data_IF_226925136524
#
_entry.id   IF_226925136524
#
_cell.length_a   1.000
_cell.length_b   1.000
_cell.length_c   1.000
_cell.angle_alpha   90.00
_cell.angle_beta   90.00
_cell.angle_gamma   90.00
#
_symmetry.space_group_name_H-M   'P 1'
#
loop_
_entity.id
_entity.type
_entity.pdbx_description
1 polymer ?
#
# COMPACT_ATOMS: atom_id res chain seq x y z
N UNK A 1 18.62 8.71 21.19
CA UNK A 1 18.26 9.31 20.28
C UNK A 1 17.21 9.47 20.66
N UNK A 2 16.49 10.77 20.95
CA UNK A 2 14.98 11.02 21.86
C UNK A 2 14.09 11.14 19.99
N UNK A 3 13.26 10.22 19.85
CA UNK A 3 12.13 10.12 18.59
C UNK A 3 11.41 11.22 18.69
N UNK A 4 11.71 12.12 17.55
CA UNK A 4 10.64 13.62 17.70
C UNK A 4 9.93 13.12 17.31
N UNK A 5 8.96 12.28 16.94
CA UNK A 5 7.77 11.17 16.21
C UNK A 5 6.93 11.05 16.99
N UNK A 6 7.53 10.49 18.20
CA UNK A 6 6.73 9.43 19.36
C UNK A 6 5.89 8.38 18.64
N UNK A 7 6.81 7.26 19.51
CA UNK A 7 5.81 5.93 18.90
C UNK A 7 4.73 5.88 20.05
N UNK A 8 3.51 5.13 20.12
CA UNK A 8 2.63 4.64 21.25
C UNK A 8 2.76 3.13 21.27
N UNK A 9 3.32 2.46 21.85
CA UNK A 9 2.64 0.92 22.06
C UNK A 9 1.47 1.30 22.68
N UNK A 10 0.96 0.16 21.92
CA UNK A 10 -0.90 -0.74 21.84
C UNK A 10 -0.67 -1.98 22.85
N UNK A 11 -1.47 -2.40 22.83
CA UNK A 11 -1.42 -3.77 23.54
C UNK A 11 -1.27 -4.17 22.70
N UNK A 12 -0.24 -5.57 23.10
CA UNK A 12 0.07 -7.25 22.79
C UNK A 12 0.75 -7.01 21.14
N UNK A 13 2.02 -5.78 21.40
CA UNK A 13 2.30 -6.11 19.86
C UNK A 13 2.46 -5.20 18.75
N UNK A 14 1.15 -4.77 18.90
CA UNK A 14 0.88 -3.46 18.02
C UNK A 14 1.54 -2.06 18.63
N UNK A 15 1.80 -1.37 17.77
CA UNK A 15 2.57 0.18 17.91
C UNK A 15 1.99 1.18 16.40
N UNK A 16 1.66 2.44 16.56
CA UNK A 16 1.65 3.62 15.96
C UNK A 16 2.71 4.67 15.96
N UNK A 17 3.69 5.21 14.89
CA UNK A 17 4.89 5.86 15.45
C UNK A 17 4.76 6.45 13.92
N UNK A 18 5.23 8.06 14.61
CA UNK A 18 5.36 9.09 13.27
C UNK A 18 4.39 9.90 13.36
N UNK A 19 3.91 10.58 14.28
CA UNK A 19 2.71 11.50 14.76
C UNK A 19 2.62 12.50 14.36
N UNK A 20 1.95 12.53 12.68
CA UNK A 20 1.91 13.73 12.07
C UNK A 20 -0.04 14.21 12.17
N UNK A 21 0.39 15.06 13.37
CA UNK A 21 -1.07 16.17 13.42
C UNK A 21 -1.35 16.93 12.61
N UNK A 22 -0.69 17.35 11.99
CA UNK A 22 -1.10 18.61 10.71
C UNK A 22 -2.00 17.98 9.52
N UNK A 23 -1.88 16.14 9.56
CA UNK A 23 -2.85 15.90 8.37
C UNK A 23 -4.06 15.38 8.72
N UNK A 24 -4.08 15.35 10.55
CA UNK A 24 -5.12 14.70 11.04
C UNK A 24 -5.23 14.01 12.47
N UNK A 25 -5.84 14.27 13.42
CA UNK A 25 -5.36 14.13 14.85
C UNK A 25 -4.78 13.22 15.10
N UNK A 26 -5.45 11.64 14.21
CA UNK A 26 -4.79 10.06 15.11
C UNK A 26 -4.44 9.51 13.00
N UNK A 27 -3.63 10.65 12.38
CA UNK A 27 -2.42 10.28 11.76
C UNK A 27 -1.03 9.49 12.07
N UNK A 28 -0.52 8.96 11.64
CA UNK A 28 0.28 8.68 11.97
C UNK A 28 1.52 7.92 10.84
N UNK A 29 2.43 7.92 10.61
CA UNK A 29 3.43 7.22 9.32
C UNK A 29 3.82 6.24 9.79
N UNK A 30 3.56 5.43 10.28
CA UNK A 30 3.49 3.74 10.92
C UNK A 30 2.41 3.65 11.46
N UNK A 31 1.52 2.23 11.25
CA UNK A 31 0.69 1.68 11.86
C UNK A 31 1.42 0.27 12.02
N UNK A 32 1.09 -0.59 12.92
CA UNK A 32 1.54 -1.93 12.97
C UNK A 32 0.85 -2.96 13.92
N UNK A 33 -0.27 -3.11 13.40
CA UNK A 33 -0.76 -4.42 13.73
C UNK A 33 -0.43 -5.44 14.37
N UNK A 34 -0.38 -6.07 15.77
CA UNK A 34 0.03 -6.88 16.10
C UNK A 34 0.01 -8.26 14.71
N UNK A 35 0.97 -8.99 14.76
CA UNK A 35 1.30 -10.09 14.12
C UNK A 35 0.55 -11.41 14.29
N UNK A 36 0.54 -12.46 13.41
CA UNK A 36 -0.35 -13.23 13.22
C UNK A 36 0.29 -14.48 13.74
N UNK A 37 -0.49 -15.52 14.54
CA UNK A 37 -0.14 -16.67 14.69
C UNK A 37 -0.58 -17.29 13.64
N UNK A 38 0.03 -18.97 13.82
CA UNK A 38 -0.64 -20.41 12.74
C UNK A 38 -1.81 -19.97 12.69
N UNK A 39 -3.02 -19.54 13.47
CA UNK A 39 -3.99 -19.76 13.09
C UNK A 39 -4.56 -18.45 12.25
N UNK A 40 -4.30 -17.38 12.51
CA UNK A 40 -4.34 -16.46 11.56
C UNK A 40 -3.67 -16.67 10.18
N UNK A 41 -2.18 -17.22 10.53
CA UNK A 41 -1.82 -17.51 9.01
C UNK A 41 -2.89 -17.97 8.15
N UNK A 42 -3.26 -19.54 8.89
CA UNK A 42 -4.22 -20.02 8.37
C UNK A 42 -5.77 -19.36 7.32
N UNK A 43 -6.18 -18.65 8.22
CA UNK A 43 -7.05 -18.06 7.97
C UNK A 43 -6.77 -16.43 6.88
N UNK A 44 -5.70 -15.98 6.46
CA UNK A 44 -4.87 -15.46 5.70
C UNK A 44 -4.88 -16.08 4.68
N UNK A 45 -4.27 -17.08 4.60
CA UNK A 45 -3.92 -17.79 3.28
C UNK A 45 -4.93 -18.26 3.08
N UNK A 46 -6.08 -18.93 3.33
CA UNK A 46 -8.00 -18.68 3.44
C UNK A 46 -8.26 -17.44 2.29
N UNK A 47 -8.42 -16.45 3.44
CA UNK A 47 -8.62 -15.15 2.57
C UNK A 47 -7.91 -14.86 1.55
N UNK A 48 -6.42 -15.03 1.32
CA UNK A 48 -5.91 -14.90 -0.10
C UNK A 48 -6.46 -15.82 -1.16
N UNK A 49 -7.38 -16.75 -1.00
CA UNK A 49 -7.76 -17.49 -2.36
C UNK A 49 -6.93 -18.19 -2.61
N UNK A 50 -5.31 -18.29 -2.45
CA UNK A 50 -4.31 -18.83 -3.44
C UNK A 50 -2.98 -19.38 -2.33
N UNK A 51 -1.96 -19.78 -2.94
CA UNK A 51 -0.66 -20.28 -1.62
C UNK A 51 -0.42 -18.55 -1.54
N UNK A 52 0.34 -18.58 -0.46
CA UNK A 52 0.94 -17.66 0.22
C UNK A 52 2.53 -18.09 0.24
N UNK A 53 3.60 -16.59 -0.59
CA UNK A 53 4.90 -16.71 -0.70
C UNK A 53 5.32 -16.97 0.79
N UNK A 54 6.42 -17.91 1.40
CA UNK A 54 6.74 -18.00 2.91
C UNK A 54 7.55 -16.74 3.59
N UNK A 55 8.30 -16.18 3.01
CA UNK A 55 9.09 -14.71 2.98
C UNK A 55 7.44 -13.85 3.30
N UNK A 56 6.31 -13.77 2.38
CA UNK A 56 5.38 -13.11 3.13
C UNK A 56 4.61 -13.40 4.16
N UNK A 57 4.63 -14.86 4.49
CA UNK A 57 3.89 -16.02 5.32
C UNK A 57 5.18 -14.63 7.16
N UNK A 58 6.42 -14.97 7.10
CA UNK A 58 7.12 -14.22 8.09
C UNK A 58 7.02 -13.29 7.84
N UNK A 59 6.56 -12.29 7.16
CA UNK A 59 6.01 -10.36 6.89
C UNK A 59 4.86 -10.79 8.21
N UNK A 60 4.07 -11.38 7.80
CA UNK A 60 2.65 -11.59 8.50
C UNK A 60 3.00 -11.37 9.94
N UNK A 61 3.69 -12.95 10.48
CA UNK A 61 4.36 -13.20 11.83
C UNK A 61 4.39 -12.06 12.70
N UNK A 62 5.14 -11.04 12.07
CA UNK A 62 5.97 -9.97 12.49
C UNK A 62 4.71 -8.99 12.97
N UNK A 63 4.28 -8.49 11.34
CA UNK A 63 3.09 -7.63 11.35
C UNK A 63 1.95 -8.26 10.80
N UNK A 64 0.78 -7.91 10.93
CA UNK A 64 -0.65 -8.30 9.85
C UNK A 64 -0.90 -7.18 8.86
N UNK A 65 -0.06 -7.01 8.08
CA UNK A 65 -0.09 -6.22 7.21
C UNK A 65 0.03 -4.90 8.18
N UNK A 66 -0.77 -3.66 7.28
CA UNK A 66 -0.11 -2.50 7.94
C UNK A 66 0.00 -0.91 6.93
N UNK A 67 0.10 -0.17 7.39
CA UNK A 67 0.76 0.89 7.09
C UNK A 67 2.18 1.48 7.52
N UNK A 68 3.02 1.55 6.31
CA UNK A 68 4.32 1.89 6.23
C UNK A 68 4.85 3.05 5.58
N UNK A 69 5.09 4.51 6.11
CA UNK A 69 5.12 5.71 5.28
C UNK A 69 4.26 5.67 3.43
N UNK A 70 3.32 5.30 3.56
CA UNK A 70 2.06 5.57 2.84
C UNK A 70 2.22 3.83 1.77
N UNK A 71 2.73 3.13 2.21
CA UNK A 71 2.64 1.79 1.69
C UNK A 71 1.81 0.70 2.30
N UNK A 72 0.77 0.33 2.08
CA UNK A 72 -0.33 -0.30 2.67
C UNK A 72 -0.58 -1.71 2.16
N UNK A 73 0.03 -2.38 3.16
CA UNK A 73 0.63 -4.18 3.14
C UNK A 73 -0.52 -4.77 3.89
N UNK A 74 -0.68 -5.70 3.15
CA UNK A 74 -2.04 -6.15 3.30
C UNK A 74 -2.20 -7.40 4.22
N UNK A 75 -3.12 -7.97 4.89
CA UNK A 75 -3.36 -8.84 5.79
C UNK A 75 -4.59 -9.28 6.33
N UNK A 76 -4.45 -9.95 6.99
CA UNK A 76 -5.88 -11.09 7.52
C UNK A 76 -7.16 -9.73 7.92
N UNK A 77 -7.93 -10.02 7.59
CA UNK A 77 -9.33 -8.99 7.72
C UNK A 77 -10.68 -9.48 8.57
N UNK A 78 -10.26 -11.05 8.08
CA UNK A 78 -11.56 -12.14 8.78
C UNK A 78 -12.71 -12.03 8.08
N UNK A 79 -12.54 -11.58 6.31
CA UNK A 79 -13.89 -11.23 5.88
C UNK A 79 -14.58 -10.05 6.22
N UNK A 80 -13.91 -8.65 7.36
CA UNK A 80 -14.39 -7.73 7.45
C UNK A 80 -14.62 -6.50 6.61
N UNK A 81 -16.17 -6.11 5.77
CA UNK A 81 -15.27 -4.57 4.71
C UNK A 81 -15.78 -3.50 5.55
N UNK A 82 -16.09 -3.65 6.55
CA UNK A 82 -16.68 -2.70 7.77
C UNK A 82 -15.45 -2.27 8.47
N UNK A 83 -14.14 -1.13 8.40
CA UNK A 83 -13.26 -1.59 9.67
C UNK A 83 -13.81 -1.04 11.17
N UNK A 84 -13.25 -1.46 12.41
CA UNK A 84 -13.90 -1.06 13.24
C UNK A 84 -13.06 0.24 13.41
N UNK A 85 -13.89 1.61 13.75
CA UNK A 85 -13.31 2.94 14.59
C UNK A 85 -12.88 3.23 14.93
N UNK A 86 -13.21 2.12 16.41
CA UNK A 86 -12.57 2.25 17.57
C UNK A 86 -11.19 1.44 17.61
N UNK A 87 -10.80 1.01 16.78
CA UNK A 87 -9.19 0.17 16.65
C UNK A 87 -8.16 1.30 16.22
N UNK A 88 -7.28 1.57 17.49
CA UNK A 88 -6.29 2.63 18.03
C UNK A 88 -4.95 2.84 16.51
N UNK A 89 -4.61 1.24 16.49
CA UNK A 89 -3.83 0.85 15.29
C UNK A 89 -4.46 1.05 13.95
N UNK A 90 -5.96 0.66 14.03
CA UNK A 90 -6.18 0.93 12.46
C UNK A 90 -6.15 -0.94 12.18
N UNK A 91 -7.32 -1.29 11.27
CA UNK A 91 -7.24 -2.34 10.66
C UNK A 91 -6.34 -2.27 9.02
N UNK A 92 -5.29 -3.24 8.94
CA UNK A 92 -5.17 -3.88 7.48
C UNK A 92 -5.91 -3.83 6.33
N UNK A 93 -5.59 -3.05 4.95
CA UNK A 93 -6.15 -3.71 3.40
C UNK A 93 -6.52 -5.27 3.69
N UNK A 94 -7.35 -5.88 3.61
CA UNK A 94 -7.10 -7.48 3.17
C UNK A 94 -6.83 -7.80 2.26
N UNK A 95 -6.03 -8.99 1.97
CA UNK A 95 -5.32 -9.90 1.18
C UNK A 95 -5.83 -10.28 0.44
N UNK A 96 -7.29 -10.13 0.06
CA UNK A 96 -8.13 -10.76 -0.40
C UNK A 96 -7.90 -9.49 -2.22
N UNK A 97 -7.84 -8.36 -1.76
CA UNK A 97 -7.60 -7.14 -2.73
C UNK A 97 -7.42 -7.46 -3.94
N UNK A 98 -5.93 -8.21 -4.24
CA UNK A 98 -5.26 -8.04 -5.22
C UNK A 98 -5.13 -9.91 -5.73
N UNK A 99 -5.46 -10.82 -4.85
CA UNK A 99 -5.62 -12.01 -5.05
C UNK A 99 -6.33 -12.98 -5.02
N UNK A 100 -7.71 -12.40 -5.22
CA UNK A 100 -9.32 -12.43 -5.36
C UNK A 100 -9.09 -12.47 -7.23
N UNK A 101 -9.32 -14.15 -7.98
CA UNK A 101 -9.67 -13.65 -9.13
C UNK A 101 -10.44 -13.03 -9.79
N UNK A 102 -11.44 -12.61 -9.39
CA UNK A 102 -11.95 -11.51 -10.25
C UNK A 102 -11.99 -10.01 -9.55
N UNK A 103 -10.94 -9.80 -9.21
CA UNK A 103 -10.72 -8.40 -8.37
C UNK A 103 -9.01 -7.99 -8.82
N UNK A 104 -8.24 -8.88 -9.17
CA UNK A 104 -7.02 -8.72 -9.73
C UNK A 104 -7.00 -8.40 -11.38
N UNK A 105 -6.16 -7.27 -11.78
CA UNK A 105 -6.23 -7.12 -13.14
C UNK A 105 -5.77 -7.99 -14.06
N UNK A 106 -6.61 -8.11 -14.96
CA UNK A 106 -5.79 -9.52 -16.36
C UNK A 106 -4.67 -9.57 -16.85
N UNK A 107 -3.80 -8.92 -16.60
CA UNK A 107 -2.34 -8.60 -16.77
C UNK A 107 -1.26 -8.63 -16.07
N UNK A 108 -1.84 -9.16 -14.64
CA UNK A 108 -1.22 -9.76 -13.60
C UNK A 108 -0.85 -11.59 -13.80
N UNK A 109 0.81 -11.76 -13.88
CA UNK A 109 0.68 -13.14 -14.03
C UNK A 109 0.46 -13.82 -13.44
N UNK A 110 -0.50 -15.11 -13.40
CA UNK A 110 -1.41 -15.70 -12.40
C UNK A 110 -0.47 -16.14 -10.91
N UNK A 111 1.00 -16.64 -11.11
CA UNK A 111 2.00 -17.14 -10.28
C UNK A 111 2.03 -16.12 -9.09
N UNK A 112 2.15 -14.72 -9.74
CA UNK A 112 2.14 -13.20 -8.72
C UNK A 112 1.31 -13.04 -7.45
N UNK A 113 1.70 -12.83 -6.21
CA UNK A 113 0.80 -12.84 -5.29
C UNK A 113 1.21 -11.06 -4.76
N UNK A 114 -0.07 -10.69 -4.55
CA UNK A 114 -0.39 -8.98 -4.08
C UNK A 114 -0.22 -8.92 -2.45
N UNK A 115 1.12 -8.25 -2.45
CA UNK A 115 0.78 -7.96 -1.28
C UNK A 115 0.73 -6.60 -0.39
N UNK A 116 0.85 -5.24 -1.30
CA UNK A 116 0.81 -4.10 -0.63
C UNK A 116 -0.05 -3.29 -1.94
N UNK A 117 -0.50 -2.09 -2.19
CA UNK A 117 -0.15 -0.81 -2.61
C UNK A 117 0.19 0.54 -1.84
N UNK A 118 0.26 1.23 -2.71
CA UNK A 118 0.71 2.84 -2.75
C UNK A 118 -0.27 3.50 -3.55
N UNK A 119 -0.44 4.75 -3.12
CA UNK A 119 -1.63 5.79 -3.87
C UNK A 119 -0.12 6.97 -4.52
N UNK A 120 -0.26 7.04 -5.35
CA UNK A 120 -0.05 8.07 -6.22
C UNK A 120 -0.76 9.88 -5.69
N UNK A 121 0.05 10.82 -6.09
CA UNK A 121 -0.73 12.19 -5.76
C UNK A 121 -2.32 12.32 -5.56
N UNK A 122 -2.66 12.24 -7.00
CA UNK A 122 -3.95 11.81 -6.93
C UNK A 122 -5.03 10.83 -7.27
N UNK A 123 -4.68 10.09 -8.68
CA UNK A 123 -5.17 9.02 -9.40
C UNK A 123 -4.15 7.74 -9.48
N UNK A 124 -3.53 7.73 -9.42
CA UNK A 124 -2.43 6.85 -9.47
C UNK A 124 -2.17 5.88 -8.37
N UNK A 125 -2.49 4.26 -8.68
CA UNK A 125 -1.98 3.26 -7.47
C UNK A 125 -0.77 2.38 -7.99
N UNK A 126 -0.20 2.14 -7.16
CA UNK A 126 0.79 1.20 -7.78
C UNK A 126 0.84 -0.36 -6.52
N UNK A 127 0.45 -1.12 -7.41
CA UNK A 127 0.30 -2.40 -6.86
C UNK A 127 1.48 -3.17 -6.78
N UNK A 128 1.95 -3.93 -5.47
CA UNK A 128 2.95 -4.72 -5.43
C UNK A 128 3.04 -6.18 -5.01
N UNK A 129 3.60 -6.78 -6.24
CA UNK A 129 3.36 -8.40 -5.99
C UNK A 129 4.86 -8.95 -5.97
N UNK A 130 4.71 -9.81 -5.14
CA UNK A 130 5.84 -10.92 -5.32
C UNK A 130 5.85 -12.06 -6.35
N UNK A 131 6.63 -12.55 -6.78
CA UNK A 131 6.64 -13.06 -8.74
C UNK A 131 6.87 -14.39 -7.99
N UNK A 132 6.95 -15.49 -9.17
CA UNK A 132 6.86 -16.88 -8.74
C UNK A 132 8.35 -17.22 -8.66
N UNK A 133 9.43 -16.51 -8.70
CA UNK A 133 10.72 -15.94 -8.72
C UNK A 133 11.47 -15.91 -7.55
N UNK A 134 10.54 -14.96 -6.83
CA UNK A 134 11.09 -14.34 -5.93
C UNK A 134 11.34 -12.85 -5.17
N UNK A 135 11.11 -12.74 -7.09
CA UNK A 135 11.35 -10.56 -6.79
C UNK A 135 10.17 -10.38 -6.30
N UNK A 136 9.90 -8.93 -6.44
CA UNK A 136 8.93 -7.85 -6.19
C UNK A 136 8.90 -7.15 -7.34
N UNK A 137 7.75 -6.90 -7.66
CA UNK A 137 7.40 -5.94 -8.71
C UNK A 137 6.36 -4.89 -8.78
N UNK A 138 6.22 -3.91 -8.72
CA UNK A 138 5.26 -2.59 -8.43
C UNK A 138 4.79 -2.43 -10.49
N UNK A 139 3.17 -2.65 -10.58
CA UNK A 139 2.18 -2.87 -11.19
C UNK A 139 1.34 -1.49 -11.60
N UNK A 140 1.56 -0.83 -12.38
CA UNK A 140 0.13 0.32 -12.67
C UNK A 140 -1.24 -0.35 -12.48
N UNK A 141 -2.38 -0.32 -11.66
CA UNK A 141 -3.82 -0.23 -11.20
C UNK A 141 -4.41 -0.84 -12.69
N UNK A 142 -4.34 0.67 -13.74
CA UNK A 142 -5.11 0.12 -14.77
C UNK A 142 -4.49 -0.08 -15.71
N UNK A 143 -3.11 -0.30 -15.66
CA UNK A 143 -2.32 -0.65 -17.56
C UNK A 143 -1.34 -1.61 -16.94
N UNK A 144 -0.98 -2.31 -18.13
CA UNK A 144 0.24 -3.58 -18.20
C UNK A 144 1.24 -2.79 -18.56
N UNK A 145 1.96 -2.25 -16.98
CA UNK A 145 3.08 -1.83 -17.16
C UNK A 145 3.49 -1.86 -15.79
N UNK A 146 5.10 -1.97 -15.72
CA UNK A 146 5.75 -2.31 -14.40
C UNK A 146 6.47 -1.10 -14.15
N UNK A 147 6.34 -0.60 -12.87
CA UNK A 147 7.30 1.05 -12.82
C UNK A 147 8.24 0.49 -12.10
N UNK A 148 8.48 -0.54 -11.48
CA UNK A 148 10.13 -1.00 -10.61
C UNK A 148 10.18 -2.28 -10.29
N UNK A 149 10.80 -2.91 -10.63
CA UNK A 149 11.27 -4.26 -9.60
C UNK A 149 12.54 -4.06 -8.60
N UNK A 150 12.14 -4.97 -8.13
CA UNK A 150 13.35 -5.62 -6.80
C UNK A 150 14.07 -7.16 -6.86
N UNK A 151 15.20 -7.44 -6.34
CA UNK A 151 15.33 -8.56 -6.40
C UNK A 151 14.81 -9.56 -5.45
N UNK A 152 14.75 -8.80 -4.48
CA UNK A 152 13.32 -10.00 -3.35
C UNK A 152 12.85 -8.74 -2.80
N UNK A 153 12.21 -9.47 -1.80
CA UNK A 153 10.55 -8.69 -0.34
C UNK A 153 11.86 -8.17 -0.04
N UNK A 154 12.99 -8.40 0.65
CA UNK A 154 13.75 -8.01 1.78
C UNK A 154 14.12 -6.36 0.91
N UNK A 155 15.19 -6.67 -0.19
CA UNK A 155 15.91 -5.23 -0.99
C UNK A 155 14.26 -4.12 -1.38
N UNK A 156 13.39 -4.95 -1.56
CA UNK A 156 11.97 -3.73 -1.78
C UNK A 156 11.85 -3.41 -0.48
N UNK A 157 11.83 -3.90 0.84
CA UNK A 157 11.69 -3.16 2.11
C UNK A 157 12.63 -1.85 2.20
N UNK A 158 14.15 -2.63 2.35
CA UNK A 158 14.91 -2.03 2.14
C UNK A 158 15.24 -0.54 1.51
N UNK A 159 14.96 -0.52 0.27
CA UNK A 159 14.89 0.59 -0.52
C UNK A 159 14.06 1.42 -0.27
N UNK A 160 12.73 0.82 -0.38
CA UNK A 160 11.32 1.96 -0.21
C UNK A 160 11.60 2.48 0.97
N UNK A 161 11.53 1.91 2.30
CA UNK A 161 12.06 2.46 3.85
C UNK A 161 13.00 3.83 3.89
N UNK A 162 14.16 2.86 2.58
CA UNK A 162 15.16 4.05 2.99
C UNK A 162 14.39 5.28 2.28
N UNK A 163 14.02 5.29 1.13
CA UNK A 163 13.93 6.41 0.47
C UNK A 163 12.76 7.21 1.00
N UNK A 164 11.57 6.44 1.31
CA UNK A 164 10.59 7.29 1.76
C UNK A 164 11.34 8.21 3.14
N UNK A 165 11.85 7.55 4.05
CA UNK A 165 11.90 7.94 5.32
C UNK A 165 13.47 9.58 5.14
N UNK A 166 14.26 9.22 3.89
CA UNK A 166 15.51 10.09 3.47
C UNK A 166 14.66 11.43 2.89
N UNK A 167 13.20 11.32 2.52
CA UNK A 167 12.45 12.50 2.04
C UNK A 167 11.62 13.32 2.89
N UNK A 168 11.34 12.59 4.41
CA UNK A 168 10.49 13.08 5.23
C UNK A 168 11.30 14.46 5.67
N UNK A 169 10.50 15.55 6.11
CA UNK A 169 11.11 16.67 6.46
C UNK A 169 10.97 16.22 8.36
N UNK A 170 11.36 17.10 9.01
CA UNK A 170 11.04 16.83 10.52
C UNK A 170 9.79 17.25 11.32
N UNK A 171 9.23 17.25 10.05
CA UNK A 171 7.24 17.47 10.88
C UNK A 171 6.66 15.73 10.11
N UNK A 172 7.24 15.21 9.66
CA UNK A 172 7.06 13.88 9.30
C UNK A 172 6.41 13.90 7.48
N UNK A 173 6.76 15.51 6.57
CA UNK A 173 5.90 15.66 5.68
C UNK A 173 6.87 15.07 4.37
N UNK A 174 6.48 14.43 3.62
CA UNK A 174 7.58 14.64 2.18
C UNK A 174 7.71 15.65 1.46
N UNK A 175 8.94 16.00 1.14
CA UNK A 175 9.55 16.97 0.21
C UNK A 175 8.29 17.15 -0.72
N UNK A 176 8.28 18.16 -1.36
CA UNK A 176 7.39 18.62 -2.45
C UNK A 176 7.63 18.13 -3.78
N UNK A 177 8.85 17.53 -4.12
CA UNK A 177 9.64 16.99 -5.52
C UNK A 177 9.31 15.49 -5.11
N UNK A 178 9.41 14.92 -3.79
CA UNK A 178 9.37 13.36 -3.80
C UNK A 178 8.07 12.56 -4.62
N UNK A 179 8.95 11.93 -5.01
CA UNK A 179 7.87 10.98 -5.96
C UNK A 179 7.41 9.84 -5.25
N UNK A 180 5.83 9.72 -4.87
CA UNK A 180 5.70 8.79 -3.72
C UNK A 180 5.56 7.46 -4.46
N UNK A 181 5.66 7.18 -5.89
CA UNK A 181 5.94 6.08 -6.74
C UNK A 181 7.03 6.01 -7.05
N UNK A 182 8.20 4.49 -6.87
CA UNK A 182 9.09 4.60 -7.31
C UNK A 182 9.61 4.41 -8.29
N UNK A 183 10.51 4.30 -9.26
CA UNK A 183 11.37 3.74 -10.56
C UNK A 183 10.56 4.92 -11.48
N UNK A 184 9.93 4.57 -12.88
CA UNK A 184 9.62 5.28 -14.05
C UNK A 184 7.74 5.45 -14.10
N UNK A 185 7.38 6.11 -13.14
CA UNK A 185 6.11 6.76 -13.01
C UNK A 185 5.98 7.83 -13.20
N UNK A 186 6.70 8.74 -13.80
CA UNK A 186 6.42 10.20 -14.08
C UNK A 186 5.12 10.41 -14.78
N UNK A 187 4.55 9.72 -16.04
CA UNK A 187 3.66 9.65 -16.88
C UNK A 187 1.99 8.88 -16.40
N UNK A 188 2.43 8.51 -15.03
CA UNK A 188 1.57 7.64 -14.51
C UNK A 188 0.43 8.20 -14.48
N UNK A 189 0.74 9.79 -13.53
CA UNK A 189 -0.61 10.42 -13.07
C UNK A 189 -1.40 10.88 -14.04
N UNK A 190 -1.09 11.55 -15.79
CA UNK A 190 -1.25 12.00 -16.35
C UNK A 190 -2.30 10.57 -17.12
N UNK A 191 -2.06 9.72 -17.33
CA UNK A 191 -2.49 9.05 -17.86
C UNK A 191 -3.62 8.01 -16.96
N UNK A 192 -3.66 7.87 -15.76
CA UNK A 192 -4.82 7.70 -14.71
C UNK A 192 -5.55 9.01 -14.92
N UNK A 193 -5.32 10.13 -15.00
CA UNK A 193 -6.36 11.50 -15.22
C UNK A 193 -6.93 10.33 -16.85
N UNK A 194 -5.69 10.77 -18.11
CA UNK A 194 -6.95 10.19 -19.15
C UNK A 194 -8.00 9.33 -19.38
N UNK A 195 -7.51 8.19 -18.36
CA UNK A 195 -8.48 6.82 -18.26
C UNK A 195 -9.77 7.48 -17.16
N UNK A 196 -9.34 8.24 -16.70
CA UNK A 196 -10.86 8.75 -15.48
C UNK A 196 -12.01 9.35 -16.42
N UNK A 197 -11.30 10.46 -16.85
CA UNK A 197 -11.61 11.23 -18.30
C UNK A 197 -12.31 10.64 -19.18
N UNK A 198 -12.21 9.59 -19.82
CA UNK A 198 -12.75 8.69 -20.97
C UNK A 198 -13.78 7.66 -20.19
N UNK A 199 -13.83 7.60 -19.04
CA UNK A 199 -14.55 6.59 -18.25
C UNK A 199 -16.18 7.45 -17.53
N UNK A 200 -15.70 9.05 -17.54
CA UNK A 200 -16.74 10.14 -17.45
C UNK A 200 -18.00 9.95 -18.62
N UNK A 201 -19.09 10.41 -18.29
CA UNK A 201 -19.99 10.32 -19.48
C UNK A 201 -20.22 11.85 -20.47
N UNK A 202 -20.08 11.98 -21.61
CA UNK A 202 -19.98 12.73 -22.29
C UNK A 202 -20.32 14.16 -21.22
N UNK A 203 -21.40 13.92 -20.69
CA UNK A 203 -21.74 15.32 -19.67
C UNK A 203 -20.73 15.89 -18.65
N UNK A 204 -20.34 15.58 -18.26
CA UNK A 204 -19.46 14.99 -16.88
C UNK A 204 -17.86 15.21 -17.44
N UNK A 205 -17.55 15.06 -19.19
CA UNK A 205 -16.45 15.05 -19.51
C UNK A 205 -16.48 16.60 -19.88
N UNK A 206 -17.47 17.32 -20.34
CA UNK A 206 -17.19 18.48 -20.75
C UNK A 206 -17.63 19.59 -19.32
N UNK A 207 -17.94 19.31 -18.73
CA UNK A 207 -18.05 20.13 -17.03
C UNK A 207 -16.50 19.91 -16.55
N UNK A 208 -15.63 18.85 -16.50
CA UNK A 208 -14.69 19.12 -16.15
C UNK A 208 -13.52 19.82 -17.09
N UNK A 209 -14.05 19.95 -18.13
CA UNK A 209 -12.96 20.78 -19.19
C UNK A 209 -12.87 22.35 -19.33
N UNK A 210 -14.44 22.73 -18.54
CA UNK A 210 -14.44 24.26 -18.10
C UNK A 210 -14.06 24.41 -17.31
N UNK A 211 -13.38 23.78 -15.97
CA UNK A 211 -13.23 23.83 -14.51
C UNK A 211 -11.82 23.22 -14.75
N UNK A 212 -11.03 23.96 -15.21
CA UNK A 212 -9.18 24.15 -15.26
C UNK A 212 -8.95 25.48 -14.96
N UNK A 213 -8.27 25.43 -13.47
CA UNK A 213 -8.25 27.07 -12.94
C UNK A 213 -6.69 27.18 -14.21
N UNK A 214 -6.75 28.28 -14.69
CA UNK A 214 -5.32 29.03 -15.11
C UNK A 214 -4.41 28.76 -14.01
#
# INVERSE_FOLDING_TARGET
MTDPLRGVDLEEGAYVSGHVPHIAPQAYLVRHPKGLDDEGLALAETEATRPMPSVYQEFLREMNGGRILNIDFYGLTGGMLLRDPTDPVGQPFSIAFDNEWYRRADNIPEGHFGFAAANGPLRTQGHFFLTSIGTVEMYHRDEDRIGKSWPSFSDFLLDEITRRLAALDERGKFQDTFQLLPGDTSDWEARAEEKYLDSLSPFARMKRKIWRPR
#
